data_IF_478713801235
#
_entry.id   IF_478713801235
#
_cell.length_a   1.000
_cell.length_b   1.000
_cell.length_c   1.000
_cell.angle_alpha   90.00
_cell.angle_beta   90.00
_cell.angle_gamma   90.00
#
_symmetry.space_group_name_H-M   'P 1'
#
loop_
_entity.id
_entity.type
_entity.pdbx_description
1 polymer ?
#
# COMPACT_ATOMS: atom_id res chain seq x y z
N UNK A 1 3.17 3.16 -15.46
CA UNK A 1 2.17 4.25 -15.03
C UNK A 1 1.43 3.55 -13.95
N UNK A 2 1.13 2.33 -13.50
CA UNK A 2 0.35 1.66 -12.99
C UNK A 2 0.98 1.15 -11.58
N UNK A 3 2.52 0.79 -11.32
CA UNK A 3 2.79 0.59 -10.00
C UNK A 3 3.32 2.00 -9.45
N UNK A 4 4.14 2.97 -10.01
CA UNK A 4 3.91 4.70 -9.42
C UNK A 4 2.69 4.62 -8.78
N UNK A 5 1.04 5.11 -9.28
CA UNK A 5 -0.04 5.48 -8.62
C UNK A 5 -0.38 4.33 -7.69
N UNK A 6 -0.27 2.45 -7.71
CA UNK A 6 -0.17 1.97 -6.64
C UNK A 6 1.22 2.44 -5.43
N UNK A 7 2.12 3.06 -5.71
CA UNK A 7 2.15 3.53 -4.53
C UNK A 7 2.35 5.21 -4.04
N UNK A 8 1.69 5.24 -4.77
CA UNK A 8 0.71 7.29 -4.17
C UNK A 8 -0.49 6.16 -3.36
N UNK A 9 -1.64 5.72 -3.95
CA UNK A 9 -2.28 5.59 -3.13
C UNK A 9 -2.22 4.49 -1.61
N UNK A 10 -1.17 3.61 -2.04
CA UNK A 10 -0.57 2.73 -0.85
C UNK A 10 -0.10 3.67 0.27
N UNK A 11 0.91 4.50 -0.45
CA UNK A 11 0.95 5.57 1.11
C UNK A 11 -0.08 6.53 1.25
N UNK A 12 -0.81 7.20 0.71
CA UNK A 12 -1.77 7.80 1.30
C UNK A 12 -3.02 7.28 2.20
N UNK A 13 -3.48 6.15 1.46
CA UNK A 13 -4.14 4.82 2.13
C UNK A 13 -3.75 4.55 3.79
N UNK A 14 -2.31 4.09 4.04
CA UNK A 14 -1.16 3.79 5.06
C UNK A 14 -1.45 4.85 6.17
N UNK A 15 -1.29 6.17 5.66
CA UNK A 15 -1.31 7.32 6.17
C UNK A 15 -2.53 7.31 7.31
N UNK A 16 -3.88 7.28 6.43
CA UNK A 16 -5.05 7.38 6.73
C UNK A 16 -5.43 6.30 7.90
N UNK A 17 -5.22 5.14 7.69
CA UNK A 17 -5.00 3.92 8.35
C UNK A 17 -4.15 4.10 9.91
N UNK A 18 -2.83 4.66 9.68
CA UNK A 18 -1.88 4.74 11.11
C UNK A 18 -3.10 6.15 11.80
N UNK A 19 -3.11 7.07 10.90
CA UNK A 19 -3.92 8.44 11.48
C UNK A 19 -5.52 7.78 12.68
N UNK A 20 -6.28 7.17 11.88
CA UNK A 20 -7.27 5.78 12.49
C UNK A 20 -6.75 5.45 13.72
N UNK A 21 -5.82 4.30 13.48
CA UNK A 21 -5.30 3.55 14.92
C UNK A 21 -4.82 4.21 16.15
N UNK A 22 -4.52 5.75 15.80
CA UNK A 22 -3.68 6.89 16.61
C UNK A 22 -4.48 7.33 17.40
N UNK A 23 -5.92 7.75 16.15
CA UNK A 23 -7.66 8.24 16.88
C UNK A 23 -8.09 7.37 18.07
N UNK A 24 -8.13 6.25 17.79
CA UNK A 24 -8.60 5.18 18.85
C UNK A 24 -7.92 5.09 19.59
N UNK A 25 -6.53 4.65 19.83
CA UNK A 25 -5.28 4.55 20.68
C UNK A 25 -5.36 5.97 21.67
N UNK A 26 -5.95 6.60 21.49
CA UNK A 26 -6.09 8.27 22.04
C UNK A 26 -4.28 8.26 21.80
N UNK A 27 -3.48 7.88 20.88
CA UNK A 27 -2.05 8.41 20.50
C UNK A 27 -1.55 9.69 19.88
N UNK A 28 -0.71 10.35 19.58
CA UNK A 28 -0.60 11.30 18.87
C UNK A 28 -0.33 10.58 17.78
N UNK A 29 0.14 10.95 16.59
CA UNK A 29 -0.40 10.86 15.47
C UNK A 29 1.55 11.25 14.62
N UNK A 30 2.33 9.74 14.59
CA UNK A 30 3.84 9.68 14.49
C UNK A 30 3.75 9.87 12.53
N UNK A 31 4.24 10.71 12.31
CA UNK A 31 4.61 10.63 10.76
C UNK A 31 5.27 9.32 10.36
N UNK A 32 6.88 9.29 11.24
CA UNK A 32 7.47 8.58 11.24
C UNK A 32 7.22 6.66 11.25
N UNK A 33 6.04 7.09 11.99
CA UNK A 33 5.33 4.96 12.10
C UNK A 33 4.41 5.09 11.15
N UNK A 34 3.97 6.11 10.12
CA UNK A 34 2.64 5.75 9.28
C UNK A 34 3.47 5.99 7.99
N UNK A 35 4.58 6.61 7.89
CA UNK A 35 5.30 6.34 6.42
C UNK A 35 5.60 4.63 6.45
N UNK A 36 6.59 4.53 7.24
CA UNK A 36 7.14 3.09 7.75
C UNK A 36 5.82 2.19 7.24
N UNK A 37 4.94 2.04 7.60
CA UNK A 37 3.66 1.67 7.49
C UNK A 37 3.50 1.57 5.85
N UNK A 38 3.06 2.54 5.51
CA UNK A 38 2.70 3.00 4.39
C UNK A 38 3.90 2.67 3.30
N UNK A 39 5.03 2.32 3.75
CA UNK A 39 6.29 1.64 2.48
C UNK A 39 6.25 -0.03 3.04
N UNK A 40 5.77 -0.43 4.13
CA UNK A 40 5.29 -1.92 4.15
C UNK A 40 4.10 -2.40 3.38
N UNK A 41 3.51 -1.81 3.57
CA UNK A 41 1.86 -1.93 2.91
C UNK A 41 2.38 -2.06 1.17
N UNK A 42 2.91 -1.21 0.89
CA UNK A 42 3.07 -1.15 -1.07
C UNK A 42 4.19 -2.05 -1.44
N UNK A 43 5.17 -2.42 -0.22
CA UNK A 43 5.71 -3.58 -0.53
C UNK A 43 5.03 -4.98 -0.62
N UNK A 44 4.39 -5.37 0.39
CA UNK A 44 3.25 -6.35 0.27
C UNK A 44 2.41 -6.04 -1.25
N UNK A 45 1.57 -5.07 -1.23
CA UNK A 45 0.64 -4.83 -2.42
C UNK A 45 1.69 -5.04 -3.64
N UNK A 46 2.70 -4.60 -3.63
CA UNK A 46 3.63 -5.18 -4.96
C UNK A 46 4.12 -6.50 -5.10
N UNK A 47 4.59 -7.61 -4.47
CA UNK A 47 4.36 -8.47 -4.50
C UNK A 47 3.49 -9.46 -4.69
N UNK A 48 2.29 -9.13 -3.78
CA UNK A 48 0.83 -10.03 -4.48
C UNK A 48 1.00 -9.61 -6.00
N UNK A 49 1.33 -8.66 -6.21
CA UNK A 49 0.79 -7.86 -8.32
C UNK A 49 1.73 -8.66 -8.73
N UNK A 50 3.21 -9.05 -8.30
CA UNK A 50 3.71 -9.55 -9.30
C UNK A 50 3.77 -11.28 -8.93
N UNK A 51 3.31 -11.80 -7.79
CA UNK A 51 2.92 -13.48 -8.02
C UNK A 51 1.13 -13.87 -8.32
N UNK A 52 0.55 -12.98 -8.35
CA UNK A 52 -0.95 -13.19 -8.66
C UNK A 52 -1.06 -12.87 -9.98
N UNK A 53 -0.23 -11.98 -10.92
CA UNK A 53 0.10 -11.83 -12.40
C UNK A 53 0.62 -13.31 -12.87
N UNK A 54 -0.08 -14.16 -13.05
CA UNK A 54 0.44 -16.17 -13.76
C UNK A 54 0.56 -15.12 -15.33
N UNK A 55 1.11 -15.24 -16.49
CA UNK A 55 0.96 -14.94 -17.52
C UNK A 55 -0.13 -15.58 -17.86
N UNK A 56 -1.51 -14.81 -18.26
CA UNK A 56 -2.26 -15.34 -19.14
C UNK A 56 -1.94 -16.00 -20.49
N UNK A 57 -1.76 -16.89 -20.94
CA UNK A 57 -1.65 -17.19 -22.42
C UNK A 57 -2.56 -15.84 -22.80
N UNK A 58 -1.89 -15.58 -24.13
CA UNK A 58 -2.75 -14.38 -24.72
C UNK A 58 -3.47 -15.02 -25.42
N UNK A 59 -4.62 -15.64 -25.63
CA UNK A 59 -5.96 -15.76 -26.11
C UNK A 59 -6.09 -14.93 -27.30
N UNK A 60 -4.92 -15.24 -28.13
CA UNK A 60 -5.09 -14.78 -29.38
C UNK A 60 -6.45 -14.36 -29.94
N UNK A 61 -6.75 -13.27 -30.30
CA UNK A 61 -7.96 -12.46 -30.97
C UNK A 61 -6.98 -11.78 -32.30
#
# INVERSE_FOLDING_TARGET
>A
MKFVMTFVWAFILGHVVSYVISSMNSTPYEFGTASIFGVVIFVLVSLIGAVSVSPQPASER
#
